data_IF_679585612693
#
_entry.id   IF_679585612693
#
_cell.length_a   1.000
_cell.length_b   1.000
_cell.length_c   1.000
_cell.angle_alpha   90.00
_cell.angle_beta   90.00
_cell.angle_gamma   90.00
#
_symmetry.space_group_name_H-M   'P 1'
#
loop_
_entity.id
_entity.type
_entity.pdbx_description
1 polymer ?
#
# COMPACT_ATOMS: atom_id res chain seq x y z
N UNK A 1 -24.27 6.74 53.78
CA UNK A 1 -23.03 6.17 54.50
C UNK A 1 -21.95 6.45 53.64
N UNK A 2 -21.08 7.36 53.86
CA UNK A 2 -20.28 8.00 53.42
C UNK A 2 -18.99 8.14 53.87
N UNK A 3 -18.32 7.17 53.70
CA UNK A 3 -16.97 7.17 53.93
C UNK A 3 -15.18 8.35 53.65
N UNK A 4 -15.23 9.49 54.35
CA UNK A 4 -14.08 10.12 54.37
C UNK A 4 -12.68 9.32 54.56
N UNK A 5 -11.76 8.89 53.55
CA UNK A 5 -10.67 8.42 54.09
C UNK A 5 -9.77 9.98 54.08
N UNK A 6 -9.13 10.65 55.02
CA UNK A 6 -8.26 11.75 55.00
C UNK A 6 -6.42 10.83 54.50
N UNK A 7 -5.68 11.80 54.08
CA UNK A 7 -4.50 11.46 53.67
C UNK A 7 -3.51 11.94 54.89
N UNK A 8 -2.29 10.96 54.64
CA UNK A 8 -1.26 10.28 55.60
C UNK A 8 -0.11 11.20 55.39
N UNK A 9 0.55 12.34 55.26
CA UNK A 9 1.73 12.97 55.05
C UNK A 9 3.14 12.22 55.34
N UNK A 10 4.27 12.11 54.76
CA UNK A 10 5.11 11.86 54.98
C UNK A 10 6.42 12.48 54.25
N UNK A 11 6.78 13.53 54.99
CA UNK A 11 7.97 14.51 55.02
C UNK A 11 9.48 13.65 55.45
N UNK A 12 10.29 13.89 54.72
CA UNK A 12 11.89 13.21 54.92
C UNK A 12 12.72 14.55 53.80
N UNK A 13 12.95 15.79 54.76
CA UNK A 13 14.04 15.98 54.78
C UNK A 13 15.03 15.76 53.73
N UNK A 14 15.79 16.65 53.31
CA UNK A 14 16.88 17.23 53.60
C UNK A 14 18.04 16.66 53.63
N UNK A 15 19.44 16.45 51.96
CA UNK A 15 20.61 16.79 52.12
C UNK A 15 21.38 17.58 51.21
N UNK A 16 21.74 18.86 51.53
CA UNK A 16 22.45 19.48 50.75
C UNK A 16 24.48 19.61 50.31
N UNK A 17 24.79 20.08 49.49
CA UNK A 17 25.87 19.46 49.89
C UNK A 17 26.56 19.01 48.26
N UNK A 18 27.62 19.28 47.60
CA UNK A 18 28.40 19.91 47.24
C UNK A 18 29.12 20.18 46.17
N UNK A 19 29.28 21.71 46.01
CA UNK A 19 30.07 22.04 44.58
C UNK A 19 31.45 21.73 44.70
N UNK A 20 31.74 20.32 43.76
CA UNK A 20 33.46 20.33 43.43
C UNK A 20 33.87 20.52 42.58
N UNK A 21 33.93 22.02 42.50
CA UNK A 21 34.97 22.60 41.41
C UNK A 21 36.15 21.88 41.50
N UNK A 22 36.34 21.36 40.48
CA UNK A 22 37.97 19.92 40.44
C UNK A 22 37.55 21.25 38.26
N UNK A 23 39.41 22.22 38.45
CA UNK A 23 39.89 21.68 37.61
C UNK A 23 39.53 22.11 36.17
N UNK A 24 40.30 23.36 35.28
CA UNK A 24 40.05 23.08 33.87
C UNK A 24 40.73 22.02 33.26
N UNK A 25 39.59 21.30 32.47
CA UNK A 25 40.39 19.90 31.70
C UNK A 25 41.37 20.40 30.96
N UNK A 26 42.69 20.32 30.89
CA UNK A 26 43.52 21.07 30.09
C UNK A 26 43.06 20.46 28.57
N UNK A 27 42.92 21.20 27.95
CA UNK A 27 42.65 21.22 26.53
C UNK A 27 43.80 20.24 25.61
N UNK A 28 43.59 19.13 26.25
CA UNK A 28 44.07 17.96 25.05
C UNK A 28 44.56 18.13 23.71
N UNK A 29 45.32 18.60 23.23
CA UNK A 29 45.57 19.18 21.76
C UNK A 29 45.11 17.27 21.35
N UNK A 30 43.85 17.65 20.05
CA UNK A 30 43.51 16.82 19.40
C UNK A 30 44.92 16.45 18.26
N UNK A 31 44.99 15.11 18.76
CA UNK A 31 46.28 14.58 17.78
C UNK A 31 45.28 14.07 16.68
N UNK A 32 45.43 14.79 15.47
CA UNK A 32 44.54 14.59 14.37
C UNK A 32 45.27 13.28 13.83
N UNK A 33 45.13 11.84 14.43
CA UNK A 33 45.32 10.53 13.69
C UNK A 33 44.57 10.61 12.23
N UNK A 34 46.11 10.40 11.65
CA UNK A 34 46.46 10.58 10.40
C UNK A 34 45.73 9.37 10.33
N UNK A 35 44.22 9.31 9.56
CA UNK A 35 43.32 8.36 9.07
C UNK A 35 43.98 7.44 7.88
N UNK A 36 44.27 6.24 7.93
CA UNK A 36 44.59 5.42 6.84
C UNK A 36 43.82 5.41 6.06
N UNK A 37 44.46 5.53 5.03
CA UNK A 37 44.13 5.62 3.70
C UNK A 37 42.75 3.93 3.55
N UNK A 38 43.14 3.07 3.94
CA UNK A 38 42.36 2.09 3.85
C UNK A 38 40.86 2.10 5.34
N UNK A 39 41.13 2.91 5.97
CA UNK A 39 40.14 3.19 7.47
C UNK A 39 39.37 4.14 6.42
N UNK A 40 39.49 5.43 5.48
CA UNK A 40 38.82 6.13 4.85
C UNK A 40 37.74 5.26 3.69
N UNK A 41 38.53 4.13 3.09
CA UNK A 41 37.76 3.34 2.24
C UNK A 41 36.65 2.88 3.00
N UNK A 42 37.29 2.21 4.06
CA UNK A 42 35.87 1.13 4.57
C UNK A 42 34.88 1.73 4.83
N UNK A 43 35.13 3.29 5.67
CA UNK A 43 34.05 4.27 5.93
C UNK A 43 33.46 4.53 4.72
N UNK A 44 33.69 4.54 3.57
CA UNK A 44 32.91 4.79 2.28
C UNK A 44 32.26 3.49 2.08
N UNK A 45 32.91 2.58 2.07
CA UNK A 45 32.34 1.77 1.50
C UNK A 45 31.14 1.22 2.00
N UNK A 46 31.07 0.99 3.82
CA UNK A 46 29.74 0.82 4.55
C UNK A 46 28.86 1.87 4.46
N UNK A 47 29.52 3.01 3.86
CA UNK A 47 28.33 4.14 4.05
C UNK A 47 27.77 4.09 2.59
N UNK A 48 27.88 3.25 1.62
CA UNK A 48 27.58 3.43 0.42
C UNK A 48 26.36 1.90 0.75
N UNK A 49 26.67 0.56 1.05
CA UNK A 49 26.45 -0.43 1.29
C UNK A 49 25.08 0.02 2.22
N UNK A 50 25.41 0.81 2.88
CA UNK A 50 23.74 1.33 3.95
C UNK A 50 23.34 2.18 3.19
N UNK A 51 23.10 3.37 2.23
CA UNK A 51 22.54 3.92 1.59
C UNK A 51 21.79 3.02 0.41
N UNK A 52 22.23 1.93 -0.21
CA UNK A 52 21.82 1.06 -0.97
C UNK A 52 20.32 0.24 -0.69
N UNK A 53 20.70 0.11 1.37
CA UNK A 53 19.90 -0.94 1.58
C UNK A 53 18.74 0.06 1.97
N UNK A 54 18.80 1.54 2.59
CA UNK A 54 17.84 2.26 2.73
C UNK A 54 17.25 2.54 2.00
N UNK A 55 17.83 2.56 0.37
CA UNK A 55 16.94 2.97 -1.18
C UNK A 55 16.38 1.85 -1.42
N UNK A 56 16.47 0.73 -0.99
CA UNK A 56 15.61 -0.51 -1.53
C UNK A 56 14.40 -0.59 -0.26
N UNK A 57 14.45 -0.61 0.87
CA UNK A 57 13.88 -0.76 1.89
C UNK A 57 12.35 0.67 1.88
N UNK A 58 12.96 1.80 1.06
CA UNK A 58 12.26 2.58 0.77
C UNK A 58 11.15 2.55 -0.45
N UNK A 59 12.21 1.94 -1.30
CA UNK A 59 11.11 1.43 -3.07
C UNK A 59 10.14 0.40 -2.34
N UNK A 60 10.23 -0.66 -1.78
CA UNK A 60 9.36 -1.43 -1.40
C UNK A 60 8.14 -1.19 0.04
N UNK A 61 9.05 0.35 0.10
CA UNK A 61 6.99 0.93 1.46
C UNK A 61 6.44 1.48 0.14
N UNK A 62 7.18 2.01 -0.20
CA UNK A 62 6.40 2.89 -1.26
C UNK A 62 5.67 2.14 -2.36
N UNK A 63 6.06 0.85 -3.29
CA UNK A 63 5.46 0.23 -4.11
C UNK A 63 4.67 -0.09 -2.92
N UNK A 64 4.45 -0.91 -2.10
CA UNK A 64 3.15 -1.81 -1.22
C UNK A 64 1.86 -1.11 -0.81
N UNK A 65 2.88 0.49 -0.96
CA UNK A 65 1.39 1.44 -0.32
C UNK A 65 0.79 1.93 -1.56
N UNK A 66 1.40 2.01 -2.74
CA UNK A 66 0.06 2.59 -3.92
C UNK A 66 -0.54 1.30 -4.44
N UNK A 67 -0.35 0.18 -3.81
CA UNK A 67 -1.45 -0.87 -3.97
C UNK A 67 -2.60 -0.65 -3.15
N UNK A 68 -2.88 0.25 -2.10
CA UNK A 68 -3.66 0.31 -1.15
C UNK A 68 -4.32 1.65 -1.13
N UNK A 69 -3.44 2.75 -1.84
CA UNK A 69 -4.52 4.35 -1.51
C UNK A 69 -5.54 4.19 -3.17
N UNK A 70 -7.02 4.10 -2.71
CA UNK A 70 -7.69 4.47 -3.35
C UNK A 70 -8.87 3.30 -3.93
N UNK A 71 -8.57 1.84 -3.90
CA UNK A 71 -9.57 0.85 -4.50
C UNK A 71 -10.76 0.73 -3.66
N UNK A 72 -11.48 1.38 -3.62
CA UNK A 72 -13.60 1.26 -3.04
C UNK A 72 -13.47 -0.19 -2.81
N UNK A 73 -14.20 -0.65 -1.95
CA UNK A 73 -13.59 -2.00 -2.01
C UNK A 73 -15.10 -2.43 -3.01
N UNK A 74 -15.15 -4.11 -3.80
CA UNK A 74 -15.58 -3.87 -5.03
C UNK A 74 -16.85 -4.02 -4.70
N UNK A 75 -17.14 -4.34 -3.73
CA UNK A 75 -18.85 -4.42 -2.94
C UNK A 75 -19.37 -3.31 -3.08
N UNK A 76 -18.50 -1.88 -2.76
CA UNK A 76 -19.41 -0.72 -2.96
C UNK A 76 -19.78 -0.22 -4.56
N UNK A 77 -18.62 -0.85 -5.88
CA UNK A 77 -18.60 -0.79 -6.83
C UNK A 77 -19.69 -1.14 -7.85
N UNK A 78 -19.59 -2.59 -7.34
CA UNK A 78 -20.47 -3.65 -8.29
C UNK A 78 -22.29 -3.34 -7.81
N UNK A 79 -22.83 -2.09 -7.97
CA UNK A 79 -24.10 -1.32 -7.90
C UNK A 79 -24.66 -1.71 -9.22
N UNK A 80 -26.06 -1.66 -9.75
CA UNK A 80 -27.07 -2.40 -10.73
C UNK A 80 -26.63 -0.66 -11.16
N UNK A 81 -26.38 0.55 -10.86
CA UNK A 81 -26.37 1.58 -11.51
C UNK A 81 -24.91 1.60 -12.29
N UNK A 82 -24.11 1.14 -11.99
CA UNK A 82 -22.63 0.77 -12.13
C UNK A 82 -22.78 -0.83 -13.38
N UNK A 83 -23.23 -1.42 -13.45
CA UNK A 83 -23.72 -2.79 -13.51
C UNK A 83 -24.40 -2.35 -15.52
N UNK A 84 -25.40 -1.05 -15.20
CA UNK A 84 -26.13 -0.17 -16.31
C UNK A 84 -25.28 0.55 -16.95
N UNK A 85 -24.15 0.89 -16.84
CA UNK A 85 -23.26 1.85 -17.52
C UNK A 85 -22.54 1.11 -18.25
N UNK A 86 -22.62 -0.37 -18.49
CA UNK A 86 -21.62 -1.31 -19.49
C UNK A 86 -22.67 -1.14 -20.39
N UNK A 87 -22.04 -1.11 -21.45
CA UNK A 87 -22.97 -1.30 -22.57
C UNK A 87 -21.75 -2.12 -23.94
N UNK A 88 -22.20 -2.54 -25.18
CA UNK A 88 -22.13 -3.52 -25.58
C UNK A 88 -21.02 -2.64 -26.49
N UNK A 89 -19.83 -3.27 -26.83
CA UNK A 89 -18.70 -2.15 -27.76
C UNK A 89 -17.90 -1.28 -26.92
N UNK A 90 -18.06 -1.02 -25.35
CA UNK A 90 -16.89 -0.57 -24.61
C UNK A 90 -15.70 -1.06 -24.49
N UNK A 91 -14.63 -0.22 -24.27
CA UNK A 91 -13.79 -1.18 -24.20
C UNK A 91 -13.37 -1.71 -22.66
N UNK A 92 -11.98 -2.80 -22.87
CA UNK A 92 -12.03 -3.00 -21.27
C UNK A 92 -11.25 -1.86 -20.27
N UNK A 93 -10.88 -0.72 -21.24
CA UNK A 93 -10.41 0.13 -20.33
C UNK A 93 -11.49 0.60 -19.30
N UNK A 94 -12.42 0.83 -20.35
CA UNK A 94 -13.68 1.88 -19.65
C UNK A 94 -14.17 0.57 -18.51
N UNK A 95 -14.67 -0.49 -19.05
CA UNK A 95 -15.02 -1.13 -17.88
C UNK A 95 -14.18 -1.05 -16.80
N UNK A 96 -12.90 -1.43 -16.60
CA UNK A 96 -11.73 -1.08 -15.60
C UNK A 96 -11.75 0.23 -14.75
N UNK A 97 -12.48 1.59 -15.52
CA UNK A 97 -12.59 3.07 -15.32
C UNK A 97 -13.67 2.24 -14.16
N UNK A 98 -14.59 1.95 -14.34
CA UNK A 98 -15.86 1.68 -13.31
C UNK A 98 -15.64 0.54 -12.48
N UNK A 99 -15.12 -0.12 -13.05
CA UNK A 99 -15.00 -2.32 -11.85
C UNK A 99 -13.59 -2.01 -11.33
N UNK A 100 -12.95 -1.50 -11.65
CA UNK A 100 -11.66 -1.72 -11.54
C UNK A 100 -10.99 -3.05 -12.19
N UNK A 101 -9.62 -3.45 -12.31
CA UNK A 101 -9.33 -4.42 -12.51
C UNK A 101 -10.27 -6.17 -12.44
N UNK A 102 -10.33 -6.55 -13.43
CA UNK A 102 -11.30 -8.08 -13.05
C UNK A 102 -10.35 -8.94 -13.39
N UNK A 103 -10.64 -9.86 -12.91
CA UNK A 103 -9.84 -11.25 -12.98
C UNK A 103 -10.29 -11.89 -14.16
N UNK A 104 -8.94 -11.83 -15.22
CA UNK A 104 -9.29 -12.64 -16.77
C UNK A 104 -9.57 -14.33 -16.15
N UNK A 105 -10.97 -15.10 -16.67
CA UNK A 105 -10.38 -16.46 -16.92
C UNK A 105 -10.15 -16.90 -18.25
N UNK A 106 -9.10 -18.21 -18.28
CA UNK A 106 -8.81 -19.36 -19.47
C UNK A 106 -9.77 -18.85 -20.12
N UNK A 107 -10.20 -18.44 -21.64
CA UNK A 107 -11.03 -18.57 -22.68
C UNK A 107 -10.26 -19.80 -23.47
N UNK A 108 -11.45 -20.83 -23.98
CA UNK A 108 -10.87 -21.50 -24.86
C UNK A 108 -11.31 -21.23 -26.44
N UNK A 109 -11.99 -19.88 -26.04
CA UNK A 109 -12.22 -19.05 -27.56
C UNK A 109 -11.41 -18.02 -28.22
N UNK A 110 -10.68 -18.78 -29.35
CA UNK A 110 -9.43 -17.93 -29.58
C UNK A 110 -9.57 -16.35 -29.83
N UNK A 111 -10.99 -15.90 -30.03
CA UNK A 111 -11.58 -14.40 -30.40
C UNK A 111 -12.16 -14.03 -29.23
N UNK A 112 -12.18 -14.25 -28.18
CA UNK A 112 -13.34 -13.81 -26.65
C UNK A 112 -12.17 -13.63 -25.24
N UNK A 113 -12.25 -12.85 -24.67
CA UNK A 113 -11.41 -13.52 -23.35
C UNK A 113 -12.66 -12.45 -22.32
N UNK A 114 -12.69 -13.59 -20.98
CA UNK A 114 -13.77 -13.21 -20.43
C UNK A 114 -13.22 -12.53 -18.99
N UNK A 115 -13.71 -11.81 -17.58
CA UNK A 115 -13.15 -11.12 -17.05
C UNK A 115 -14.54 -11.47 -15.79
N UNK A 116 -13.83 -11.34 -14.71
CA UNK A 116 -14.82 -11.64 -13.50
C UNK A 116 -14.33 -10.80 -12.66
N UNK A 117 -15.47 -10.20 -11.91
CA UNK A 117 -15.44 -9.24 -10.58
C UNK A 117 -15.98 -10.03 -9.83
N UNK A 118 -15.30 -10.20 -8.79
CA UNK A 118 -15.70 -11.00 -7.37
C UNK A 118 -16.13 -9.94 -6.04
N UNK A 119 -17.49 -9.62 -5.66
CA UNK A 119 -17.47 -9.27 -4.33
C UNK A 119 -17.09 -9.73 -3.29
N UNK A 120 -16.87 -9.52 -2.31
CA UNK A 120 -16.85 -10.22 -0.69
C UNK A 120 -18.22 -10.98 -0.09
N UNK A 121 -19.08 -10.15 -0.97
CA UNK A 121 -20.44 -10.83 -0.45
C UNK A 121 -21.24 -12.18 -1.75
N UNK A 122 -20.45 -12.71 -2.19
CA UNK A 122 -20.47 -13.74 -3.42
C UNK A 122 -21.20 -13.31 -4.72
N UNK A 123 -21.57 -11.62 -4.87
CA UNK A 123 -21.93 -11.58 -6.08
C UNK A 123 -20.85 -10.95 -7.29
N UNK A 124 -20.81 -11.75 -8.30
CA UNK A 124 -20.04 -11.80 -9.58
C UNK A 124 -20.76 -11.19 -10.61
N UNK A 125 -19.95 -10.68 -11.52
CA UNK A 125 -19.75 -10.02 -12.65
C UNK A 125 -19.11 -10.22 -13.77
N UNK A 126 -19.53 -10.85 -14.32
CA UNK A 126 -18.67 -11.49 -15.53
C UNK A 126 -18.94 -10.95 -16.99
N UNK A 127 -17.99 -10.36 -17.53
CA UNK A 127 -17.95 -9.63 -19.11
C UNK A 127 -16.79 -10.32 -20.02
N UNK A 128 -17.46 -10.51 -21.13
CA UNK A 128 -17.05 -11.47 -21.78
C UNK A 128 -16.53 -10.09 -23.26
N UNK A 129 -15.66 -9.79 -23.79
CA UNK A 129 -15.39 -9.10 -24.79
C UNK A 129 -14.45 -9.97 -26.12
N UNK A 130 -14.67 -9.48 -27.17
CA UNK A 130 -13.87 -9.38 -27.91
C UNK A 130 -12.63 -9.11 -28.09
N UNK A 131 -11.77 -10.36 -28.09
CA UNK A 131 -10.00 -9.91 -28.22
C UNK A 131 -9.37 -9.39 -29.58
N UNK A 132 -9.00 -8.58 -29.51
CA UNK A 132 -8.23 -8.15 -30.34
C UNK A 132 -6.69 -7.95 -30.47
N UNK A 133 -6.06 -9.24 -31.13
CA UNK A 133 -4.43 -9.49 -31.13
C UNK A 133 -3.47 -8.89 -32.07
N UNK A 134 -2.53 -8.77 -31.38
CA UNK A 134 -1.93 -8.47 -32.47
C UNK A 134 -0.89 -9.23 -33.51
N UNK A 135 0.48 -9.36 -34.25
CA UNK A 135 0.86 -9.47 -34.91
C UNK A 135 1.68 -11.34 -34.15
N UNK A 136 1.71 -10.77 -32.96
CA UNK A 136 2.02 -12.05 -31.93
C UNK A 136 1.25 -12.44 -30.94
N UNK A 137 0.20 -13.00 -31.96
CA UNK A 137 -1.28 -13.32 -31.18
C UNK A 137 -1.30 -12.92 -29.19
N UNK A 138 -0.78 -12.03 -29.06
CA UNK A 138 -1.19 -11.13 -27.96
C UNK A 138 -2.04 -9.97 -27.70
N UNK A 139 -3.23 -10.44 -26.74
CA UNK A 139 -4.12 -9.53 -26.69
C UNK A 139 -3.79 -8.26 -26.39
N UNK A 140 -4.31 -6.96 -27.29
CA UNK A 140 -4.02 -5.51 -27.20
C UNK A 140 -4.85 -4.85 -26.68
N UNK A 141 -6.18 -5.23 -27.22
CA UNK A 141 -7.69 -4.31 -27.11
C UNK A 141 -8.66 -5.39 -27.17
N UNK A 142 -9.98 -5.25 -26.76
CA UNK A 142 -11.19 -5.79 -26.68
C UNK A 142 -12.36 -4.70 -26.51
N UNK A 143 -13.43 -5.25 -27.01
CA UNK A 143 -14.74 -4.50 -26.69
C UNK A 143 -15.54 -5.53 -26.14
N UNK A 144 -16.41 -5.21 -25.13
CA UNK A 144 -18.02 -6.13 -24.81
C UNK A 144 -19.13 -6.21 -25.56
N UNK A 145 -18.66 -7.78 -25.78
CA UNK A 145 -20.29 -8.49 -26.48
C UNK A 145 -20.69 -8.90 -25.76
N UNK A 146 -20.83 -9.09 -24.50
CA UNK A 146 -21.65 -10.03 -23.74
C UNK A 146 -21.10 -9.55 -22.03
N UNK A 147 -22.39 -9.41 -21.23
CA UNK A 147 -22.52 -8.88 -19.28
C UNK A 147 -23.58 -9.76 -18.99
N UNK A 148 -23.22 -10.73 -17.91
CA UNK A 148 -23.92 -11.25 -17.22
C UNK A 148 -23.88 -11.24 -15.33
N UNK A 149 -24.58 -11.23 -14.71
CA UNK A 149 -24.03 -10.86 -13.41
C UNK A 149 -24.74 -12.74 -12.52
N UNK A 150 -24.16 -12.89 -11.44
CA UNK A 150 -24.43 -13.67 -10.42
C UNK A 150 -25.17 -13.02 -8.83
N UNK A 151 -26.00 -13.27 -8.80
CA UNK A 151 -26.40 -12.77 -7.06
C UNK A 151 -27.34 -11.53 -7.88
N UNK A 152 -28.44 -11.05 -6.70
CA UNK A 152 -29.07 -9.81 -6.83
C UNK A 152 -28.05 -8.55 -6.28
N UNK A 153 -27.75 -7.96 -7.81
CA UNK A 153 -26.93 -6.05 -7.45
C UNK A 153 -28.23 -5.61 -7.13
N UNK A 154 -28.22 -4.91 -5.59
CA UNK A 154 -29.09 -3.90 -5.49
C UNK A 154 -28.68 -2.35 -5.65
N UNK A 155 -29.85 -1.80 -5.85
CA UNK A 155 -29.12 -0.51 -5.93
C UNK A 155 -28.63 -0.14 -4.21
N UNK A 156 -27.55 0.87 -4.48
CA UNK A 156 -27.06 1.19 -3.13
C UNK A 156 -27.33 2.46 -2.52
N UNK A 157 -29.20 2.59 -2.80
CA UNK A 157 -29.74 3.98 -2.02
C UNK A 157 -30.52 3.26 -0.82
N UNK A 158 -30.55 2.35 -0.79
CA UNK A 158 -31.60 1.47 0.47
C UNK A 158 -31.09 0.83 1.59
N UNK A 159 -29.22 1.05 1.50
CA UNK A 159 -28.45 0.58 2.92
C UNK A 159 -28.03 1.52 3.74
#
# INVERSE_FOLDING_TARGET
MEQELKPEQQNMEVESTTAEQSKPAEVNNSSKKKLNKYQIISIVCVSVMLALLLATGIYFIVKNNRDKAGSKPLAQILTETNYNKIEVGQTYKQVTDIFGAGRRTSSEVTDQVTYIWETNNGKVLVITFTATRDKNNKIVAGTVIEKSQIGIITNAENA
#
